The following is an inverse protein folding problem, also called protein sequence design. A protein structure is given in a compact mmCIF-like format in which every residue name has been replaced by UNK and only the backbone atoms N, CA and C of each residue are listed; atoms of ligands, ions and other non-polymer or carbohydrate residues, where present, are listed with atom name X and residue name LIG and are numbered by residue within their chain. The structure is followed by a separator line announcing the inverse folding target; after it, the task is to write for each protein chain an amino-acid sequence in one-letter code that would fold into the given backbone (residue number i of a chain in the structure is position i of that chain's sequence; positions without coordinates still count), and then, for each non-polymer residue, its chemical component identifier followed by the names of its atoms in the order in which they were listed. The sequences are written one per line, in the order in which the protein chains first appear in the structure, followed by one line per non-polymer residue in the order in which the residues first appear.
data_IF_880882458757
#
_entry.id   IF_880882458757
#
_cell.length_a   1.000
_cell.length_b   1.000
_cell.length_c   1.000
_cell.angle_alpha   90.00
_cell.angle_beta   90.00
_cell.angle_gamma   90.00
#
_symmetry.space_group_name_H-M   'P 1'
#
loop_
_entity.id
_entity.type
_entity.pdbx_description
1 polymer ?
#
# COMPACT_ATOMS: atom_id res chain seq x y z
N UNK A 1 -0.87 1.55 -27.59
CA UNK A 1 -0.15 1.00 -28.29
C UNK A 1 1.06 0.61 -26.76
N UNK A 2 0.19 1.01 -25.66
CA UNK A 2 1.44 1.70 -24.39
C UNK A 2 1.19 0.52 -23.02
N UNK A 3 0.01 -0.48 -23.15
CA UNK A 3 -0.33 -1.22 -22.45
C UNK A 3 0.96 -2.02 -22.24
N UNK A 4 0.44 -1.84 -21.06
CA UNK A 4 2.19 -2.87 -20.12
C UNK A 4 3.33 -2.23 -19.96
N UNK A 5 3.33 -0.76 -20.77
CA UNK A 5 4.61 0.11 -20.17
C UNK A 5 4.51 0.64 -18.95
N UNK A 6 5.48 0.93 -18.44
CA UNK A 6 5.58 1.75 -17.07
C UNK A 6 4.96 3.23 -17.67
N UNK A 7 4.05 3.49 -16.74
CA UNK A 7 3.25 4.70 -16.64
C UNK A 7 4.04 5.86 -16.65
N UNK A 8 5.69 6.08 -16.09
CA UNK A 8 6.17 7.19 -15.76
C UNK A 8 6.91 7.41 -16.90
N UNK A 9 7.38 6.34 -17.48
CA UNK A 9 8.36 7.07 -18.69
C UNK A 9 7.84 7.21 -19.86
N UNK A 10 6.20 6.01 -19.80
CA UNK A 10 5.14 6.79 -21.35
C UNK A 10 4.97 8.59 -21.30
N UNK A 11 4.56 8.43 -19.84
CA UNK A 11 3.82 9.55 -19.51
C UNK A 11 4.86 11.07 -19.71
N UNK A 12 6.27 10.64 -19.94
CA UNK A 12 6.86 11.60 -19.90
C UNK A 12 7.96 11.77 -21.37
N UNK A 13 7.16 10.84 -22.10
CA UNK A 13 7.57 10.82 -23.37
C UNK A 13 6.52 11.73 -24.52
N UNK A 14 4.96 11.19 -23.50
CA UNK A 14 3.52 12.27 -24.21
C UNK A 14 3.91 13.84 -23.26
N UNK A 15 4.77 14.09 -22.56
CA UNK A 15 4.44 15.66 -21.93
C UNK A 15 5.83 15.81 -23.01
N UNK A 16 7.02 15.28 -23.51
CA UNK A 16 8.12 16.05 -24.18
C UNK A 16 7.47 16.24 -25.71
N UNK A 17 6.63 15.11 -26.35
CA UNK A 17 5.98 15.46 -27.63
C UNK A 17 4.74 16.67 -27.57
N UNK A 18 4.73 16.79 -26.30
CA UNK A 18 3.48 18.25 -26.18
C UNK A 18 4.33 19.64 -26.02
N UNK A 19 5.63 19.10 -25.46
CA UNK A 19 6.88 20.72 -25.17
C UNK A 19 7.83 19.93 -25.24
N UNK A 20 8.68 20.06 -26.19
CA UNK A 20 10.31 19.73 -26.19
C UNK A 20 11.18 20.43 -25.59
N UNK A 21 11.19 21.68 -24.80
CA UNK A 21 11.42 22.12 -24.00
C UNK A 21 11.44 21.70 -22.79
N UNK A 22 10.41 20.71 -22.16
CA UNK A 22 10.19 20.21 -20.86
C UNK A 22 11.26 19.39 -20.70
N UNK A 23 12.07 19.04 -19.40
CA UNK A 23 13.17 18.33 -18.84
C UNK A 23 12.42 17.53 -18.23
N UNK A 24 12.02 16.15 -17.93
CA UNK A 24 11.33 15.25 -17.18
C UNK A 24 12.83 14.07 -16.78
N UNK A 25 13.01 13.42 -15.74
CA UNK A 25 13.52 12.68 -15.51
C UNK A 25 11.85 11.30 -15.09
N UNK A 26 12.25 10.43 -15.73
CA UNK A 26 10.70 9.43 -14.67
C UNK A 26 11.38 8.18 -14.35
N UNK A 27 11.02 8.29 -13.23
CA UNK A 27 11.31 6.76 -12.42
C UNK A 27 10.14 5.86 -12.30
N UNK A 28 10.95 4.22 -11.82
CA UNK A 28 9.89 3.12 -11.63
C UNK A 28 9.62 3.04 -10.68
N UNK A 29 10.43 3.43 -9.62
CA UNK A 29 10.74 3.35 -7.85
C UNK A 29 9.08 3.76 -7.01
N UNK A 30 8.97 3.00 -6.37
CA UNK A 30 8.05 3.51 -5.28
C UNK A 30 8.05 4.05 -4.40
N UNK A 31 7.96 5.21 -3.88
CA UNK A 31 7.97 5.80 -3.27
C UNK A 31 7.45 5.16 -1.73
N UNK A 32 8.52 5.18 -0.77
CA UNK A 32 8.50 4.45 0.60
C UNK A 32 9.74 4.53 1.68
N UNK A 33 9.72 4.05 2.57
CA UNK A 33 10.59 3.79 3.83
C UNK A 33 11.87 2.96 3.11
N UNK A 34 11.62 1.75 1.91
CA UNK A 34 11.93 0.72 1.57
C UNK A 34 13.02 1.30 0.17
N UNK A 35 13.02 2.42 -0.04
CA UNK A 35 13.53 3.46 -1.15
C UNK A 35 14.60 4.42 -1.04
N UNK A 36 15.05 4.70 0.84
CA UNK A 36 15.23 5.90 0.77
C UNK A 36 16.80 6.08 0.20
N UNK A 37 17.25 4.47 -0.33
CA UNK A 37 18.64 4.47 -0.92
C UNK A 37 18.54 5.53 -2.52
N UNK A 38 17.32 5.71 -2.78
CA UNK A 38 17.09 6.08 -4.20
C UNK A 38 17.03 7.26 -3.50
N UNK A 39 15.42 8.01 -2.90
CA UNK A 39 15.05 9.33 -2.82
C UNK A 39 15.95 9.88 -1.13
N UNK A 40 17.29 9.65 -1.41
CA UNK A 40 18.09 10.17 -0.41
C UNK A 40 18.14 11.41 0.04
N UNK A 41 18.79 12.25 1.41
CA UNK A 41 18.34 13.48 1.63
C UNK A 41 19.10 14.46 0.51
N UNK A 42 20.33 14.06 -0.31
CA UNK A 42 20.70 15.03 -2.05
C UNK A 42 19.62 14.87 -2.92
N UNK A 43 18.77 14.06 -3.08
CA UNK A 43 17.43 14.03 -3.62
C UNK A 43 16.50 15.11 -2.97
N UNK A 44 16.10 15.32 -2.06
CA UNK A 44 15.23 15.72 -1.24
C UNK A 44 15.43 17.14 -1.66
N UNK A 45 17.05 17.26 -0.58
CA UNK A 45 17.19 19.25 -0.60
C UNK A 45 17.27 19.66 -1.95
N UNK A 46 17.68 18.97 -3.51
CA UNK A 46 17.37 19.27 -4.57
C UNK A 46 15.63 19.84 -5.12
N UNK A 47 14.94 19.37 -4.41
CA UNK A 47 13.56 20.06 -5.09
C UNK A 47 13.49 20.93 -4.41
N UNK A 48 12.40 21.90 -5.46
CA UNK A 48 11.63 22.94 -5.20
C UNK A 48 10.02 22.89 -4.18
N UNK A 49 9.46 21.77 -4.58
CA UNK A 49 8.32 21.35 -4.28
C UNK A 49 8.31 20.14 -4.26
N UNK A 50 7.00 19.65 -4.10
CA UNK A 50 6.51 18.17 -4.17
C UNK A 50 4.80 18.14 -4.62
N UNK A 51 4.55 17.18 -5.63
CA UNK A 51 2.88 17.20 -6.06
C UNK A 51 2.26 16.03 -6.06
N UNK A 52 1.96 15.35 -5.29
CA UNK A 52 1.02 14.44 -4.66
C UNK A 52 0.10 13.70 -5.82
N UNK A 53 0.16 12.61 -6.38
CA UNK A 53 -0.90 12.14 -7.52
C UNK A 53 -1.21 10.76 -6.71
N UNK A 54 -1.03 10.61 -5.74
CA UNK A 54 -0.78 8.82 -4.42
C UNK A 54 -2.81 8.69 -4.43
N UNK A 55 -2.77 7.26 -4.36
CA UNK A 55 -3.91 6.62 -4.30
C UNK A 55 -4.74 6.10 -2.64
N UNK A 56 -2.97 5.81 -2.37
CA UNK A 56 -3.26 5.39 -1.08
C UNK A 56 -2.66 6.44 0.16
N UNK A 57 -3.27 6.54 1.25
CA UNK A 57 -2.93 7.22 2.91
C UNK A 57 -1.84 6.90 3.16
N UNK A 58 -1.37 5.79 3.07
CA UNK A 58 0.20 5.48 3.78
C UNK A 58 1.31 5.71 2.84
N UNK A 59 1.18 6.15 1.38
CA UNK A 59 1.75 6.97 0.67
C UNK A 59 1.82 8.21 0.75
N UNK A 60 0.60 8.94 0.79
CA UNK A 60 0.25 10.07 0.84
C UNK A 60 1.03 10.87 2.68
N UNK A 61 0.97 9.97 3.91
CA UNK A 61 1.88 10.38 4.63
C UNK A 61 3.20 9.95 5.08
N UNK A 62 3.74 9.32 4.18
CA UNK A 62 5.35 8.99 3.73
C UNK A 62 5.30 10.30 3.57
N UNK A 63 5.26 10.36 2.33
CA UNK A 63 5.92 11.57 1.51
C UNK A 63 5.68 13.33 2.66
N UNK A 64 4.30 13.49 2.75
CA UNK A 64 4.36 14.69 3.75
C UNK A 64 5.06 14.58 5.25
N UNK A 65 5.60 13.05 5.88
CA UNK A 65 6.45 13.37 6.68
C UNK A 65 7.91 13.70 6.26
N UNK A 66 8.17 13.50 5.42
CA UNK A 66 9.68 13.70 4.14
C UNK A 66 9.52 15.31 4.06
N UNK A 67 8.51 15.98 3.60
CA UNK A 67 8.43 17.36 2.96
C UNK A 67 8.13 17.92 4.61
N UNK A 68 7.95 17.69 5.64
CA UNK A 68 7.94 17.93 6.82
C UNK A 68 9.50 18.54 7.16
N UNK A 69 10.05 17.22 7.42
CA UNK A 69 11.95 16.47 7.65
C UNK A 69 12.16 17.85 7.07
N UNK A 70 11.83 17.97 5.37
CA UNK A 70 13.29 18.49 4.14
C UNK A 70 12.99 19.96 4.26
N UNK A 71 11.65 20.68 4.61
CA UNK A 71 10.79 22.02 4.89
C UNK A 71 10.39 22.51 3.48
N UNK A 72 9.84 21.10 2.52
CA UNK A 72 9.39 20.98 1.31
C UNK A 72 8.04 21.47 1.15
N UNK A 73 7.80 22.54 0.35
CA UNK A 73 5.75 22.92 0.36
C UNK A 73 5.38 21.63 -0.78
N UNK A 74 4.56 21.65 -0.35
CA UNK A 74 3.89 19.53 -1.10
C UNK A 74 2.16 20.63 -1.30
N UNK A 75 1.91 19.97 -2.78
CA UNK A 75 0.81 20.35 -3.10
C UNK A 75 -0.14 18.54 -2.84
N UNK A 76 -1.16 18.46 -2.12
CA UNK A 76 -1.74 17.60 -1.97
C UNK A 76 -3.42 17.41 -2.85
N UNK A 77 -3.52 16.46 -2.91
CA UNK A 77 -5.39 16.13 -3.86
C UNK A 77 -5.53 14.96 -4.22
N UNK A 78 -7.09 14.35 -4.04
CA UNK A 78 -7.21 13.11 -3.83
C UNK A 78 -8.68 13.07 -5.22
N UNK A 79 -8.95 11.98 -5.29
CA UNK A 79 -10.82 11.82 -5.63
C UNK A 79 -11.30 10.93 -5.27
N UNK A 80 -12.55 11.00 -5.47
CA UNK A 80 -13.13 9.78 -5.11
C UNK A 80 -14.86 9.63 -5.57
N UNK A 81 -15.09 8.88 -7.30
CA UNK A 81 -15.79 9.06 -7.82
C UNK A 81 -15.82 10.72 -8.28
N UNK A 82 -17.40 11.52 -8.33
CA UNK A 82 -17.44 12.74 -8.37
C UNK A 82 -16.60 13.63 -7.43
N UNK A 83 -16.73 13.45 -6.24
CA UNK A 83 -15.91 14.03 -5.51
C UNK A 83 -14.31 14.40 -5.42
N UNK A 84 -13.60 15.71 -5.28
CA UNK A 84 -12.39 15.71 -4.90
C UNK A 84 -11.92 17.07 -3.79
N UNK A 85 -10.27 16.78 -3.77
CA UNK A 85 -9.75 17.30 -2.79
C UNK A 85 -9.01 18.07 -2.96
N UNK A 86 -8.16 19.02 -2.38
CA UNK A 86 -6.84 19.39 -2.29
C UNK A 86 -6.60 20.25 -0.92
N UNK A 87 -5.44 20.41 -1.00
CA UNK A 87 -4.46 20.79 0.43
C UNK A 87 -3.06 21.50 -0.19
N UNK A 88 -2.95 22.26 0.16
CA UNK A 88 -1.56 22.93 0.43
C UNK A 88 -0.92 23.30 1.54
N UNK A 89 0.35 22.51 1.60
CA UNK A 89 1.29 22.65 2.74
C UNK A 89 2.42 23.32 2.68
N UNK A 90 2.96 24.57 3.43
CA UNK A 90 3.77 25.44 3.30
C UNK A 90 4.15 25.36 4.63
N UNK A 91 5.92 24.64 4.60
CA UNK A 91 6.64 24.63 5.31
C UNK A 91 6.74 25.70 6.75
N UNK A 92 6.23 26.18 7.78
CA UNK A 92 6.47 27.31 8.48
C UNK A 92 5.28 28.11 8.53
N UNK A 93 4.26 27.41 8.18
CA UNK A 93 3.19 28.76 7.51
C UNK A 93 1.35 27.69 7.54
N UNK A 94 1.63 26.51 7.21
CA UNK A 94 0.22 25.65 7.18
C UNK A 94 0.59 24.42 8.23
N UNK A 95 -0.64 23.88 8.65
CA UNK A 95 -0.61 22.46 9.37
C UNK A 95 -0.15 21.60 7.70
N UNK A 96 0.53 20.82 8.44
CA UNK A 96 0.95 19.26 7.71
C UNK A 96 -0.42 18.53 7.37
N UNK A 97 -0.53 17.14 6.15
CA UNK A 97 -1.14 16.63 5.95
C UNK A 97 -1.57 15.84 7.25
N UNK A 98 -0.68 15.22 7.96
CA UNK A 98 -0.77 14.47 9.18
C UNK A 98 -1.38 14.63 10.40
N UNK A 99 -0.98 16.20 10.05
CA UNK A 99 -1.56 16.45 11.75
C UNK A 99 -3.86 16.55 11.59
N UNK A 100 -4.40 16.44 10.28
CA UNK A 100 -5.47 16.26 10.15
C UNK A 100 -6.07 14.80 9.97
N UNK A 101 -6.62 13.62 10.75
CA UNK A 101 -6.97 12.52 10.46
C UNK A 101 -8.01 12.27 10.05
N UNK A 102 -8.53 11.71 8.61
CA UNK A 102 -9.35 11.39 7.86
C UNK A 102 -9.89 10.06 8.57
N UNK A 103 -11.15 10.11 8.81
CA UNK A 103 -11.98 9.21 9.11
C UNK A 103 -11.43 7.40 8.63
N UNK A 104 -11.28 6.34 9.42
CA UNK A 104 -10.73 5.49 9.21
C UNK A 104 -11.81 4.73 8.07
N UNK A 105 -11.41 3.74 7.58
CA UNK A 105 -11.99 3.41 6.56
C UNK A 105 -12.99 2.55 7.52
N UNK A 106 -14.55 2.24 7.05
CA UNK A 106 -15.46 1.67 7.67
C UNK A 106 -15.00 -0.01 7.45
N UNK A 107 -14.71 -0.85 8.77
CA UNK A 107 -14.99 -2.60 8.83
C UNK A 107 -15.92 -2.66 9.22
N UNK A 108 -16.16 -3.83 8.42
CA UNK A 108 -17.32 -5.16 8.42
C UNK A 108 -16.44 -6.01 9.67
N UNK A 109 -17.91 -5.62 11.08
CA UNK A 109 -17.39 -6.27 12.29
C UNK A 109 -17.07 -8.14 12.06
N UNK A 110 -16.42 -8.82 12.47
CA UNK A 110 -16.20 -10.20 12.21
C UNK A 110 -16.86 -11.30 12.43
N UNK A 111 -17.80 -10.54 13.79
CA UNK A 111 -19.38 -11.54 13.99
C UNK A 111 -19.94 -11.07 12.77
N UNK A 112 -20.18 -10.17 12.52
CA UNK A 112 -21.14 -10.08 10.91
C UNK A 112 -20.86 -10.48 10.16
N UNK A 113 -19.54 -11.22 9.33
CA UNK A 113 -18.74 -11.68 8.47
C UNK A 113 -19.37 -13.13 8.54
N UNK A 114 -18.90 -13.86 10.06
CA UNK A 114 -19.23 -15.08 10.56
C UNK A 114 -20.30 -15.84 10.57
N UNK A 115 -21.00 -14.73 11.22
CA UNK A 115 -22.51 -15.47 11.27
C UNK A 115 -23.68 -15.11 10.92
N UNK A 116 -23.36 -13.72 10.87
CA UNK A 116 -25.02 -12.79 10.37
C UNK A 116 -24.60 -11.90 9.64
N UNK A 117 -24.47 -12.18 7.99
CA UNK A 117 -24.33 -11.89 7.13
C UNK A 117 -26.01 -11.04 6.82
N UNK A 118 -26.75 -9.94 6.75
CA UNK A 118 -27.39 -9.05 6.43
C UNK A 118 -27.04 -7.90 4.75
N UNK A 119 -26.29 -7.68 4.62
CA UNK A 119 -26.39 -6.89 3.82
C UNK A 119 -25.14 -7.75 2.55
N UNK A 120 -24.96 -7.12 0.76
CA UNK A 120 -24.13 -8.05 0.08
C UNK A 120 -23.04 -7.62 0.51
N UNK A 121 -22.52 -6.93 0.95
CA UNK A 121 -21.50 -6.26 1.35
C UNK A 121 -20.58 -6.89 2.08
N UNK A 122 -21.43 -8.06 3.02
CA UNK A 122 -20.47 -8.90 3.94
C UNK A 122 -20.67 -9.85 3.33
N UNK A 123 -21.21 -10.58 2.65
CA UNK A 123 -21.03 -12.15 1.62
C UNK A 123 -19.60 -11.99 0.47
N UNK A 124 -20.06 -10.66 0.10
CA UNK A 124 -18.72 -10.79 -0.44
C UNK A 124 -17.34 -10.48 0.01
N UNK A 125 -17.08 -9.88 0.90
CA UNK A 125 -16.41 -9.60 2.43
C UNK A 125 -16.13 -10.71 2.63
N UNK A 126 -16.78 -11.87 2.83
CA UNK A 126 -16.71 -13.33 3.28
C UNK A 126 -16.15 -14.29 1.86
N UNK A 127 -16.27 -14.04 1.05
CA UNK A 127 -16.23 -14.89 -0.13
C UNK A 127 -14.96 -14.40 -0.60
N UNK A 128 -14.32 -13.04 -0.08
CA UNK A 128 -12.82 -12.81 -0.56
C UNK A 128 -11.97 -13.27 0.69
N UNK A 129 -12.10 -13.37 1.77
CA UNK A 129 -11.46 -14.14 2.69
C UNK A 129 -11.41 -15.56 2.96
N UNK A 130 -12.54 -15.73 2.04
CA UNK A 130 -12.68 -17.60 1.97
C UNK A 130 -11.71 -18.24 0.84
N UNK A 131 -11.72 -17.11 -0.55
CA UNK A 131 -10.28 -17.35 -1.46
C UNK A 131 -9.33 -16.93 -0.76
N UNK A 132 -8.30 -15.90 -0.28
CA UNK A 132 -7.61 -15.72 0.29
C UNK A 132 -6.99 -16.82 0.92
N UNK A 133 -7.61 -17.59 2.14
CA UNK A 133 -7.23 -18.31 2.97
C UNK A 133 -7.29 -20.14 2.00
N UNK A 134 -8.14 -20.19 1.24
CA UNK A 134 -8.25 -21.60 0.11
C UNK A 134 -6.74 -21.51 -0.81
N UNK A 135 -6.82 -20.35 -1.25
CA UNK A 135 -5.97 -20.00 -2.56
C UNK A 135 -4.29 -19.66 -2.53
N UNK A 136 -5.05 -18.57 -1.17
CA UNK A 136 -3.41 -17.90 -1.07
C UNK A 136 -2.67 -18.23 0.13
N UNK A 137 -3.04 -18.24 1.29
CA UNK A 137 -2.51 -18.69 2.71
C UNK A 137 -2.32 -20.19 2.70
N UNK A 138 -3.61 -21.08 2.45
CA UNK A 138 -3.30 -22.57 2.40
C UNK A 138 -1.94 -23.19 1.78
N UNK A 139 -1.97 -22.78 0.58
CA UNK A 139 -0.61 -23.45 -0.51
C UNK A 139 0.58 -22.43 -0.04
N UNK A 140 0.60 -20.96 0.39
CA UNK A 140 1.71 -20.40 1.48
C UNK A 140 2.35 -21.46 2.54
N UNK A 141 1.49 -21.49 3.15
CA UNK A 141 1.43 -21.94 4.00
C UNK A 141 2.41 -23.49 3.83
N UNK A 142 1.73 -24.66 2.81
CA UNK A 142 2.57 -25.81 2.57
C UNK A 142 4.06 -25.39 1.73
N UNK A 143 4.22 -24.78 0.95
CA UNK A 143 4.85 -24.36 0.39
C UNK A 143 6.67 -23.68 1.48
N UNK A 144 5.64 -22.93 2.28
CA UNK A 144 6.79 -22.46 3.24
C UNK A 144 6.94 -23.67 4.67
N UNK A 145 6.28 -25.29 4.52
CA UNK A 145 6.58 -26.33 5.25
C UNK A 145 7.99 -27.16 4.06
N UNK A 146 7.76 -26.75 2.82
CA UNK A 146 8.58 -27.17 2.00
C UNK A 146 9.41 -26.76 1.68
N UNK A 147 9.87 -25.53 2.06
CA UNK A 147 11.04 -25.16 1.58
C UNK A 147 11.91 -25.48 3.52
N UNK A 148 11.55 -25.42 3.75
CA UNK A 148 12.35 -26.17 5.23
C UNK A 148 11.49 -26.64 6.29
N UNK A 149 11.14 -28.10 6.94
CA UNK A 149 10.05 -28.78 7.45
C UNK A 149 10.54 -28.36 8.70
N UNK A 150 12.06 -28.13 9.47
CA UNK A 150 12.29 -28.60 10.43
C UNK A 150 12.33 -26.99 11.37
N UNK A 151 12.74 -25.67 10.59
CA UNK A 151 12.31 -24.60 10.70
C UNK A 151 11.09 -24.37 11.29
N UNK A 152 10.37 -24.86 10.11
CA UNK A 152 8.72 -24.77 10.33
C UNK A 152 7.79 -25.40 11.46
N UNK A 153 8.60 -26.67 11.49
CA UNK A 153 8.16 -27.16 12.99
C UNK A 153 8.49 -26.28 14.19
N UNK A 154 9.72 -25.76 14.36
CA UNK A 154 10.32 -25.18 15.13
C UNK A 154 9.59 -23.81 15.93
N UNK A 155 9.49 -23.01 14.48
CA UNK A 155 8.17 -21.78 14.78
C UNK A 155 7.14 -21.92 15.15
N UNK A 156 6.02 -22.80 14.72
CA UNK A 156 4.63 -23.27 14.97
C UNK A 156 4.39 -23.28 16.49
N UNK A 157 4.80 -23.79 17.32
CA UNK A 157 4.93 -23.52 18.94
C UNK A 157 4.53 -22.07 19.52
N UNK A 158 5.79 -21.17 18.42
CA UNK A 158 5.51 -20.11 19.48
C UNK A 158 4.92 -18.83 18.52
N UNK A 159 3.46 -19.73 17.50
CA UNK A 159 2.40 -18.79 16.52
C UNK A 159 1.23 -19.70 16.96
N UNK A 160 0.46 -18.02 18.07
CA UNK A 160 -0.54 -18.39 17.75
C UNK A 160 -1.24 -19.21 19.35
N UNK A 161 -2.30 -19.84 19.03
CA UNK A 161 -2.79 -20.55 20.26
C UNK A 161 -2.85 -22.07 19.42
N UNK A 162 -2.94 -23.04 20.14
CA UNK A 162 -2.66 -24.70 20.27
C UNK A 162 -4.27 -24.69 19.07
N UNK A 163 -4.76 -24.45 19.50
CA UNK A 163 -5.85 -24.52 18.16
C UNK A 163 -5.37 -23.86 16.63
N UNK A 164 -5.17 -22.85 16.40
CA UNK A 164 -4.02 -22.33 15.37
C UNK A 164 -3.24 -23.14 15.04
N UNK A 165 -2.51 -23.29 16.00
CA UNK A 165 -1.69 -24.57 15.66
C UNK A 165 -1.70 -25.54 14.61
N UNK A 166 -2.76 -26.19 15.33
CA UNK A 166 -3.32 -27.68 14.47
C UNK A 166 -4.28 -27.19 13.70
N UNK A 167 -4.73 -26.31 13.32
CA UNK A 167 -5.41 -25.88 12.03
C UNK A 167 -4.05 -25.83 11.02
N UNK A 168 -2.99 -25.57 11.12
CA UNK A 168 -2.35 -25.09 10.08
C UNK A 168 -1.69 -26.57 10.17
N UNK A 169 -1.40 -27.50 11.12
CA UNK A 169 -1.08 -28.37 10.82
C UNK A 169 -1.93 -29.33 9.76
N UNK A 170 -3.16 -29.25 10.20
CA UNK A 170 -4.32 -29.50 9.00
C UNK A 170 -4.56 -29.16 7.83
N UNK A 171 -3.88 -28.35 7.41
CA UNK A 171 -3.81 -27.28 6.61
C UNK A 171 -2.73 -27.97 5.88
N UNK A 172 -1.73 -28.24 5.95
CA UNK A 172 -0.48 -29.30 5.40
C UNK A 172 -0.70 -30.41 5.04
N UNK A 173 -0.76 -31.23 5.93
CA UNK A 173 -1.94 -32.42 6.24
C UNK A 173 -2.32 -32.99 4.78
N UNK A 174 -3.44 -31.42 4.41
CA UNK A 174 -4.77 -31.73 3.44
C UNK A 174 -4.22 -31.65 2.36
N UNK A 175 -3.14 -30.86 1.79
CA UNK A 175 -2.84 -30.26 0.61
C UNK A 175 -1.36 -31.06 0.31
N UNK A 176 -0.86 -31.87 1.03
CA UNK A 176 -0.06 -32.91 0.34
C UNK A 176 -0.73 -34.24 0.27
#
# INVERSE_FOLDING_TARGET
SDVGKPKSSTAAKAAQAMNSSLKVEAMEVRVGSDTEDTFDDAFWYSLNGVVNALDNIQARMYVDSRCVWFSKPLLESGTLGTKANSQVVLPYLTQSYGDSQDPPEESIPLCTLKHFPHAIEHTIEWARDHFEQLFVESPREVNTFLTDPKAYLAKLPTEGTGTTQLQRLNCVKRML
#
